data_IF_160225610693
#
_entry.id   IF_160225610693
#
_cell.length_a   1.000
_cell.length_b   1.000
_cell.length_c   1.000
_cell.angle_alpha   90.00
_cell.angle_beta   90.00
_cell.angle_gamma   90.00
#
_symmetry.space_group_name_H-M   'P 1'
#
loop_
_entity.id
_entity.type
_entity.pdbx_description
1 polymer ?
#
# COMPACT_ATOMS: atom_id res chain seq x y z
N UNK A 1 6.45 18.78 -7.19
CA UNK A 1 5.06 17.50 -7.24
C UNK A 1 5.18 16.48 -6.95
N UNK A 2 6.17 15.41 -7.73
CA UNK A 2 6.43 14.48 -6.81
C UNK A 2 6.90 14.35 -5.26
N UNK A 3 7.54 15.16 -5.20
CA UNK A 3 8.20 15.12 -3.47
C UNK A 3 6.78 15.52 -2.45
N UNK A 4 5.76 16.50 -2.85
CA UNK A 4 4.28 16.26 -2.21
C UNK A 4 3.82 14.96 -1.72
N UNK A 5 3.64 13.96 -2.97
CA UNK A 5 3.11 13.14 -2.90
C UNK A 5 3.86 11.82 -1.71
N UNK A 6 3.19 11.59 -1.00
CA UNK A 6 2.84 10.77 -0.02
C UNK A 6 2.25 9.09 -0.33
N UNK A 7 3.08 8.47 -0.76
CA UNK A 7 2.99 7.05 -1.93
C UNK A 7 2.60 6.15 -0.75
N UNK A 8 1.54 5.39 -0.88
CA UNK A 8 1.51 4.57 -0.04
C UNK A 8 0.13 3.52 -0.78
N UNK A 9 0.47 1.93 0.23
CA UNK A 9 0.15 1.29 -0.39
C UNK A 9 -0.04 0.15 1.19
N UNK A 10 -0.27 -1.29 0.57
CA UNK A 10 -0.78 -2.32 1.54
C UNK A 10 -0.40 -3.47 0.57
N UNK A 11 0.57 -4.32 1.34
CA UNK A 11 1.22 -5.54 1.01
C UNK A 11 0.92 -6.50 1.96
N UNK A 12 0.58 -7.79 1.77
CA UNK A 12 0.19 -9.19 2.55
C UNK A 12 1.61 -9.56 2.77
N UNK A 13 2.68 -9.93 3.36
CA UNK A 13 3.32 -10.84 3.65
C UNK A 13 2.62 -12.12 4.23
N UNK A 14 3.42 -13.78 3.66
CA UNK A 14 2.95 -15.02 4.34
C UNK A 14 4.11 -15.94 4.75
N UNK A 15 3.86 -16.71 6.04
CA UNK A 15 5.10 -17.61 6.01
C UNK A 15 5.58 -18.35 5.17
N UNK A 16 4.71 -19.09 4.46
CA UNK A 16 5.27 -19.88 2.87
C UNK A 16 5.92 -19.44 1.83
N UNK A 17 6.04 -18.12 1.87
CA UNK A 17 6.85 -17.08 1.31
C UNK A 17 6.08 -17.18 -0.61
N UNK A 18 4.92 -17.37 -0.64
CA UNK A 18 4.03 -17.26 -1.42
C UNK A 18 4.66 -15.62 -2.53
N UNK A 19 5.11 -15.92 -2.83
CA UNK A 19 5.38 -14.73 -4.38
C UNK A 19 4.33 -14.94 -5.23
N UNK A 20 3.10 -13.71 -5.36
CA UNK A 20 2.66 -13.53 -6.50
C UNK A 20 2.57 -13.86 -7.38
N UNK A 21 2.62 -15.08 -8.29
CA UNK A 21 2.43 -16.18 -9.33
C UNK A 21 2.34 -15.36 -10.42
N UNK A 22 1.28 -13.71 -10.55
CA UNK A 22 0.87 -13.27 -11.50
C UNK A 22 2.26 -12.40 -11.67
N UNK A 23 3.16 -12.01 -10.76
CA UNK A 23 4.77 -11.39 -11.12
C UNK A 23 5.98 -12.55 -10.89
N UNK A 24 5.76 -13.63 -11.13
CA UNK A 24 6.92 -14.44 -11.38
C UNK A 24 6.74 -15.00 -13.14
N UNK A 25 7.48 -14.28 -13.88
CA UNK A 25 7.78 -14.23 -15.07
C UNK A 25 8.98 -15.36 -15.06
N UNK A 26 9.02 -16.60 -14.91
CA UNK A 26 10.07 -17.32 -15.25
C UNK A 26 10.66 -17.68 -16.67
N UNK A 27 11.27 -16.70 -17.78
CA UNK A 27 11.54 -16.89 -19.50
C UNK A 27 12.59 -18.00 -19.26
N UNK A 28 12.23 -19.19 -19.86
CA UNK A 28 12.17 -20.33 -20.47
C UNK A 28 12.07 -20.48 -21.62
N UNK A 29 13.12 -21.49 -22.32
CA UNK A 29 12.90 -21.69 -23.74
C UNK A 29 12.41 -22.88 -23.91
N UNK A 30 12.19 -23.84 -23.02
CA UNK A 30 11.52 -25.25 -22.39
C UNK A 30 10.86 -24.74 -21.07
N UNK A 31 9.89 -25.63 -21.17
CA UNK A 31 8.53 -25.53 -19.42
C UNK A 31 9.67 -25.52 -18.52
N UNK A 32 10.22 -25.04 -17.53
CA UNK A 32 10.63 -25.72 -16.70
C UNK A 32 10.51 -26.63 -15.53
N UNK A 33 8.88 -26.87 -15.74
CA UNK A 33 8.66 -27.93 -14.58
C UNK A 33 8.47 -27.53 -13.29
N UNK A 34 8.52 -26.35 -12.60
CA UNK A 34 8.79 -26.03 -11.33
C UNK A 34 7.78 -26.08 -10.31
N UNK A 35 8.13 -27.16 -9.39
CA UNK A 35 6.66 -27.40 -8.43
C UNK A 35 7.96 -26.96 -7.03
N UNK A 36 7.17 -25.98 -6.68
CA UNK A 36 7.39 -25.55 -5.03
C UNK A 36 6.34 -26.30 -4.22
N UNK A 37 7.10 -27.27 -3.09
CA UNK A 37 6.61 -27.60 -2.31
C UNK A 37 5.63 -26.59 -1.08
N UNK A 38 4.31 -26.91 -0.96
CA UNK A 38 3.87 -25.44 -0.14
C UNK A 38 3.03 -26.41 1.41
N UNK A 39 3.95 -25.90 2.47
CA UNK A 39 3.36 -26.46 4.04
C UNK A 39 2.49 -25.91 4.04
N UNK A 40 1.05 -26.80 4.56
CA UNK A 40 -0.06 -26.48 4.40
C UNK A 40 -0.54 -25.85 6.10
N UNK A 41 -0.05 -26.23 7.03
CA UNK A 41 0.22 -26.28 8.60
C UNK A 41 1.02 -25.23 8.72
N UNK A 42 0.32 -24.01 10.02
CA UNK A 42 0.79 -22.96 10.10
C UNK A 42 0.99 -21.82 9.55
N UNK A 43 0.12 -21.63 8.67
CA UNK A 43 0.36 -20.33 7.70
C UNK A 43 -0.31 -19.36 8.29
N UNK A 44 0.55 -18.54 8.52
CA UNK A 44 0.44 -16.57 8.61
C UNK A 44 0.53 -16.14 8.19
N UNK A 45 0.07 -14.89 8.27
CA UNK A 45 -0.59 -13.83 6.89
C UNK A 45 -0.33 -12.08 7.62
N UNK A 46 0.53 -11.25 7.45
CA UNK A 46 0.37 -10.30 8.03
C UNK A 46 0.20 -9.24 7.09
N UNK A 47 -0.87 -8.20 6.99
CA UNK A 47 -1.34 -6.86 6.14
C UNK A 47 0.10 -5.85 6.64
N UNK A 48 1.03 -5.42 5.88
CA UNK A 48 1.21 -4.23 6.23
C UNK A 48 1.03 -3.33 5.21
N UNK A 49 0.99 -2.01 5.95
CA UNK A 49 1.05 -0.56 5.21
C UNK A 49 1.76 -0.07 5.12
N UNK A 50 2.79 0.49 4.45
CA UNK A 50 3.97 1.32 3.97
C UNK A 50 3.74 2.88 3.27
N UNK A 51 3.99 3.90 3.49
CA UNK A 51 3.91 4.73 2.63
C UNK A 51 5.77 5.39 2.76
N UNK A 52 5.59 6.36 1.49
CA UNK A 52 7.05 6.95 0.99
C UNK A 52 7.05 9.16 0.68
N UNK A 53 6.91 9.66 0.82
CA UNK A 53 7.24 11.21 1.34
C UNK A 53 8.33 11.77 1.15
N UNK A 54 8.62 12.30 -0.20
CA UNK A 54 10.08 12.27 -1.05
C UNK A 54 11.18 11.35 -0.18
N UNK A 55 12.38 12.19 0.91
CA UNK A 55 13.12 10.85 1.10
C UNK A 55 12.68 9.99 2.93
N UNK A 56 11.54 10.55 3.31
CA UNK A 56 11.10 9.76 4.12
C UNK A 56 10.10 8.77 4.16
N UNK A 57 10.31 8.04 4.67
CA UNK A 57 9.43 5.96 4.74
C UNK A 57 9.00 6.41 6.01
N UNK A 58 7.27 6.12 5.76
CA UNK A 58 5.97 6.29 6.87
C UNK A 58 5.92 5.26 6.99
N UNK A 59 5.65 4.62 8.18
CA UNK A 59 5.33 3.27 9.27
C UNK A 59 6.92 2.50 8.71
N UNK A 60 7.02 1.02 8.92
CA UNK A 60 5.96 0.29 8.90
C UNK A 60 4.83 0.17 9.64
N UNK A 61 3.20 -0.03 9.35
CA UNK A 61 1.82 -0.28 9.94
C UNK A 61 1.49 -1.37 9.74
N UNK A 62 1.76 -2.21 11.14
CA UNK A 62 1.05 -3.97 11.01
C UNK A 62 -0.57 -3.89 11.36
N UNK A 63 -0.80 -4.15 9.97
CA UNK A 63 -2.48 -4.42 10.16
C UNK A 63 -2.91 -5.37 11.27
N UNK A 64 -4.35 -5.55 11.68
CA UNK A 64 -4.49 -6.85 12.68
C UNK A 64 -4.55 -7.76 11.69
N UNK A 65 -3.80 -8.85 12.29
CA UNK A 65 -4.10 -10.52 11.29
C UNK A 65 -5.42 -11.14 10.69
N UNK A 66 -6.48 -10.51 11.79
CA UNK A 66 -7.78 -11.50 11.73
C UNK A 66 -8.87 -9.99 10.61
N UNK A 67 -8.41 -9.27 10.54
CA UNK A 67 -9.11 -8.43 9.96
C UNK A 67 -9.03 -7.79 8.95
N UNK A 68 -9.71 -8.36 7.97
CA UNK A 68 -9.59 -7.84 6.36
C UNK A 68 -10.00 -6.29 6.14
N UNK A 69 -9.13 -5.75 5.56
CA UNK A 69 -9.80 -4.18 5.11
C UNK A 69 -10.60 -3.79 4.85
N UNK A 70 -11.27 -3.40 5.83
CA UNK A 70 -12.84 -3.15 5.21
C UNK A 70 -12.92 -1.05 5.38
N UNK A 71 -13.90 -0.58 4.50
CA UNK A 71 -14.28 0.78 4.63
C UNK A 71 -14.07 1.35 5.73
N UNK A 72 -14.47 0.53 7.27
CA UNK A 72 -14.33 1.65 8.61
C UNK A 72 -13.07 1.22 9.35
N UNK A 73 -12.24 0.02 8.82
CA UNK A 73 -10.72 -0.04 9.20
C UNK A 73 -9.78 0.81 8.97
N UNK A 74 -10.16 0.46 7.25
CA UNK A 74 -9.09 2.06 6.78
C UNK A 74 -9.24 3.40 7.24
N UNK A 75 -11.03 3.54 7.40
CA UNK A 75 -10.82 5.17 8.00
C UNK A 75 -10.59 5.66 9.34
N UNK A 76 -10.69 4.17 10.21
CA UNK A 76 -10.40 4.82 11.28
C UNK A 76 -8.61 5.03 11.32
N UNK A 77 -7.94 4.19 10.82
CA UNK A 77 -6.63 3.97 10.49
C UNK A 77 -6.11 5.71 9.84
N UNK A 78 -6.88 6.11 8.80
CA UNK A 78 -6.60 7.43 8.32
C UNK A 78 -6.94 8.68 9.18
N UNK A 79 -7.96 8.02 9.96
CA UNK A 79 -7.79 8.75 11.51
C UNK A 79 -7.17 9.03 12.31
N UNK A 80 -6.95 7.76 13.10
CA UNK A 80 -5.86 7.80 14.25
C UNK A 80 -5.01 7.26 14.17
N UNK A 81 -4.32 6.65 12.90
CA UNK A 81 -3.03 6.22 13.26
C UNK A 81 -1.80 6.47 12.26
N UNK A 82 -2.39 7.06 10.87
CA UNK A 82 -1.84 8.05 10.03
C UNK A 82 -1.31 9.50 10.70
N UNK A 83 -1.83 10.12 12.02
CA UNK A 83 -1.23 11.35 12.40
C UNK A 83 0.53 10.91 12.98
N UNK A 84 -0.26 9.75 13.85
CA UNK A 84 1.23 9.48 14.67
C UNK A 84 2.62 9.09 13.85
N UNK A 85 2.25 8.15 12.87
CA UNK A 85 2.89 7.81 11.52
C UNK A 85 3.86 8.91 10.56
N UNK A 86 2.80 10.10 11.00
CA UNK A 86 3.36 11.55 10.22
C UNK A 86 4.53 12.45 11.11
N UNK A 87 4.32 11.98 12.52
CA UNK A 87 5.03 12.59 13.65
C UNK A 87 6.72 13.47 12.96
N UNK A 88 7.27 12.09 12.40
CA UNK A 88 8.71 11.95 12.30
C UNK A 88 9.05 12.99 11.32
N UNK A 89 7.80 13.28 9.86
CA UNK A 89 7.97 14.42 9.07
C UNK A 89 7.87 15.76 9.81
N UNK A 90 9.21 16.13 8.92
CA UNK A 90 9.18 17.76 8.96
C UNK A 90 8.08 18.33 9.21
N UNK A 91 7.39 19.36 9.79
CA UNK A 91 6.19 20.37 10.08
C UNK A 91 5.56 21.22 8.41
N UNK A 92 6.98 21.32 7.94
CA UNK A 92 7.30 22.42 6.79
C UNK A 92 6.93 20.91 5.21
N UNK A 93 6.85 20.04 5.24
CA UNK A 93 6.32 18.67 4.27
C UNK A 93 5.08 18.90 4.67
N UNK A 94 4.10 18.73 5.94
CA UNK A 94 3.31 18.11 6.34
C UNK A 94 1.70 19.06 5.57
N UNK A 95 1.48 20.31 5.46
CA UNK A 95 0.70 21.14 5.42
C UNK A 95 0.32 20.93 3.85
N UNK A 96 1.44 20.65 2.65
CA UNK A 96 1.69 20.21 1.36
C UNK A 96 1.58 18.39 0.83
N UNK A 97 1.56 17.80 1.76
CA UNK A 97 1.17 16.50 1.30
C UNK A 97 -0.23 16.31 0.56
N UNK A 98 -0.12 15.39 -0.62
CA UNK A 98 -0.99 15.16 -1.29
C UNK A 98 -0.87 13.47 -1.17
N UNK A 99 -2.20 12.95 -0.15
CA UNK A 99 -2.21 11.56 -0.38
C UNK A 99 -2.38 10.81 -1.24
N UNK A 100 -1.99 10.14 -1.76
CA UNK A 100 -1.81 8.92 -2.85
C UNK A 100 -2.29 7.26 -2.28
N UNK A 101 -3.56 7.15 -3.11
CA UNK A 101 -3.99 5.73 -2.84
C UNK A 101 -4.25 4.79 -4.27
N UNK A 102 -4.46 3.57 -4.33
CA UNK A 102 -4.82 2.86 -4.90
C UNK A 102 -6.20 2.36 -5.49
N UNK A 103 -7.07 1.55 -6.11
CA UNK A 103 -8.46 1.18 -6.42
C UNK A 103 -8.95 0.35 -5.52
N UNK A 104 -8.56 0.07 -4.23
CA UNK A 104 -9.09 -0.87 -3.56
C UNK A 104 -10.47 -0.38 -3.08
N UNK A 105 -11.85 -1.78 -2.98
CA UNK A 105 -13.15 -1.50 -2.91
C UNK A 105 -12.84 -0.62 -1.18
N UNK A 106 -12.11 -0.83 0.01
CA UNK A 106 -11.91 -0.20 1.11
C UNK A 106 -11.75 1.47 0.75
N UNK A 107 -10.99 1.99 -0.21
CA UNK A 107 -10.60 3.05 -0.84
C UNK A 107 -11.26 4.01 -1.54
N UNK A 108 -11.86 3.41 -2.10
CA UNK A 108 -13.19 4.06 -2.83
C UNK A 108 -14.39 3.94 -2.34
N UNK A 109 -14.81 3.41 -1.24
CA UNK A 109 -15.76 3.67 -0.59
C UNK A 109 -16.18 5.26 -0.19
N UNK A 110 -17.33 5.51 0.35
CA UNK A 110 -17.95 6.79 0.29
C UNK A 110 -16.68 7.53 2.06
N UNK A 111 -16.97 6.64 2.73
CA UNK A 111 -16.63 6.74 4.11
C UNK A 111 -15.42 7.28 3.91
N UNK A 112 -14.47 6.06 3.40
CA UNK A 112 -12.65 6.96 3.35
C UNK A 112 -12.25 7.74 2.49
N UNK A 113 -13.51 8.19 1.33
CA UNK A 113 -13.59 9.58 0.44
C UNK A 113 -13.77 10.24 1.33
N UNK A 114 -15.02 10.76 1.98
CA UNK A 114 -15.25 11.57 3.34
C UNK A 114 -14.37 11.87 4.07
N UNK A 115 -13.59 10.93 4.56
CA UNK A 115 -12.04 10.97 5.68
C UNK A 115 -11.55 11.72 4.97
N UNK A 116 -10.97 11.37 3.88
CA UNK A 116 -9.73 11.91 2.85
C UNK A 116 -10.36 13.32 2.05
N UNK A 117 -11.54 14.11 2.15
CA UNK A 117 -11.95 15.01 1.92
C UNK A 117 -11.40 16.05 2.92
N UNK A 118 -11.98 15.74 4.15
CA UNK A 118 -11.45 16.35 5.37
C UNK A 118 -10.10 16.61 6.11
N UNK A 119 -9.22 15.73 6.05
CA UNK A 119 -7.87 15.24 6.33
C UNK A 119 -6.73 16.26 5.29
N UNK A 120 -7.29 15.58 3.77
CA UNK A 120 -6.57 16.29 3.20
C UNK A 120 -7.48 17.20 1.53
N UNK A 121 -8.14 18.01 2.07
CA UNK A 121 -8.65 19.06 1.19
C UNK A 121 -8.27 19.56 0.02
N UNK A 122 -8.88 18.71 -1.53
CA UNK A 122 -7.79 19.18 -2.45
C UNK A 122 -6.58 18.62 -2.87
N UNK A 123 -6.07 17.23 -2.21
CA UNK A 123 -4.83 16.78 -1.74
C UNK A 123 -4.67 15.73 -1.50
N UNK A 124 -5.42 14.83 -1.97
CA UNK A 124 -5.53 13.35 -2.67
C UNK A 124 -5.74 12.90 -4.12
N UNK A 125 -5.06 11.93 -4.11
CA UNK A 125 -4.77 10.87 -5.69
C UNK A 125 -5.86 9.53 -5.17
N UNK A 126 -6.45 9.31 -5.78
CA UNK A 126 -7.74 8.01 -6.14
C UNK A 126 -8.73 8.35 -6.86
N UNK A 127 -8.85 7.10 -6.74
CA UNK A 127 -10.56 6.73 -7.91
C UNK A 127 -11.56 7.65 -6.87
N UNK A 128 -12.46 8.08 -7.63
CA UNK A 128 -13.20 9.48 -7.05
C UNK A 128 -12.69 10.63 -6.51
N UNK A 129 -11.26 10.87 -6.74
CA UNK A 129 -10.79 12.14 -6.04
C UNK A 129 -11.23 13.23 -7.27
N UNK A 130 -11.52 14.53 -6.17
CA UNK A 130 -11.80 15.75 -7.38
C UNK A 130 -10.07 16.43 -7.70
N UNK A 131 -8.64 16.27 -7.58
CA UNK A 131 -8.19 16.61 -7.57
C UNK A 131 -7.38 16.10 -8.91
N UNK A 132 -7.47 14.81 -8.91
CA UNK A 132 -6.94 13.72 -9.91
C UNK A 132 -7.34 12.01 -9.37
N UNK A 133 -7.67 11.58 -10.13
CA UNK A 133 -8.23 10.12 -10.47
C UNK A 133 -6.98 9.56 -10.90
N UNK A 134 -7.09 7.97 -10.06
CA UNK A 134 -5.74 7.41 -10.00
C UNK A 134 -6.39 6.30 -11.45
N UNK A 135 -5.53 6.22 -11.82
CA UNK A 135 -6.01 4.83 -13.43
C UNK A 135 -6.07 3.71 -12.71
N UNK A 136 -7.07 3.28 -12.86
CA UNK A 136 -7.39 1.44 -12.07
C UNK A 136 -6.38 0.52 -12.79
N UNK A 137 -5.87 -0.54 -12.05
CA UNK A 137 -4.73 -1.28 -11.97
C UNK A 137 -3.37 -0.66 -12.95
N UNK A 138 -2.66 0.44 -12.43
CA UNK A 138 -1.62 0.83 -12.16
C UNK A 138 -0.62 0.63 -11.51
N UNK A 139 0.16 -0.33 -10.90
CA UNK A 139 1.04 -0.57 -10.02
C UNK A 139 2.46 -0.42 -10.92
N UNK A 140 2.30 0.04 -12.03
CA UNK A 140 3.57 0.71 -12.63
C UNK A 140 3.79 1.80 -11.88
N UNK A 141 2.65 2.70 -12.05
CA UNK A 141 2.73 4.42 -11.07
C UNK A 141 2.84 4.49 -10.17
N UNK A 142 2.81 3.51 -8.98
CA UNK A 142 3.08 3.49 -7.75
C UNK A 142 4.90 3.05 -7.08
N UNK A 143 5.70 3.74 -6.68
CA UNK A 143 6.91 3.22 -5.83
C UNK A 143 6.52 2.27 -5.03
N UNK A 144 5.54 2.11 -4.89
CA UNK A 144 5.19 0.70 -3.69
C UNK A 144 5.47 0.11 -4.51
N UNK A 145 4.40 -0.38 -5.58
CA UNK A 145 4.29 -2.14 -6.10
C UNK A 145 5.56 -1.87 -6.72
N UNK A 146 6.18 -1.01 -7.70
CA UNK A 146 7.36 -1.21 -8.63
C UNK A 146 8.40 -1.65 -8.29
N UNK A 147 8.60 -1.18 -6.87
CA UNK A 147 9.77 -1.03 -6.23
C UNK A 147 10.38 -1.65 -4.70
N UNK A 148 9.41 -1.11 -3.71
CA UNK A 148 9.66 -0.90 -2.57
C UNK A 148 9.29 -2.52 -1.92
N UNK A 149 7.74 -3.04 -2.47
CA UNK A 149 7.60 -4.13 -2.26
C UNK A 149 8.09 -5.70 -2.88
N UNK A 150 8.77 -5.19 -3.88
CA UNK A 150 9.75 -6.32 -5.12
C UNK A 150 11.40 -6.63 -3.46
N UNK A 151 11.64 -5.00 -3.26
CA UNK A 151 12.83 -5.21 -2.54
C UNK A 151 12.92 -5.78 -1.19
N UNK A 152 11.60 -5.34 -0.47
CA UNK A 152 11.30 -5.92 1.31
C UNK A 152 11.19 -7.30 1.16
N UNK A 153 10.19 -8.05 -0.41
CA UNK A 153 10.27 -9.56 -0.19
C UNK A 153 11.35 -9.79 -0.61
N UNK A 154 12.89 -9.50 -1.54
CA UNK A 154 13.62 -10.38 -1.70
C UNK A 154 14.85 -10.07 -0.07
N UNK A 155 14.09 -9.43 0.46
CA UNK A 155 15.29 -9.24 1.85
C UNK A 155 14.57 -10.65 3.16
N UNK A 156 13.09 -10.15 2.71
CA UNK A 156 11.84 -11.35 3.35
C UNK A 156 12.60 -12.98 3.29
N UNK A 157 12.46 -13.09 1.88
CA UNK A 157 12.28 -14.61 1.70
C UNK A 157 13.64 -14.85 0.84
#
# INVERSE_FOLDING_TARGET
>A
FLKRILWTDECTFRSDGHINRHNEHHYAQENPHCRKETHVQGQFHINVWMGILDNYVIGPFFLPEDVNITAETYSAFLVETLPYLLEDVPLALIPNIIFQQDGHPAHTSLLARTTLNQRFPNRWIGIHSTLQEWPPRSPDLTPMDFFVWGYIRDQIY
#
